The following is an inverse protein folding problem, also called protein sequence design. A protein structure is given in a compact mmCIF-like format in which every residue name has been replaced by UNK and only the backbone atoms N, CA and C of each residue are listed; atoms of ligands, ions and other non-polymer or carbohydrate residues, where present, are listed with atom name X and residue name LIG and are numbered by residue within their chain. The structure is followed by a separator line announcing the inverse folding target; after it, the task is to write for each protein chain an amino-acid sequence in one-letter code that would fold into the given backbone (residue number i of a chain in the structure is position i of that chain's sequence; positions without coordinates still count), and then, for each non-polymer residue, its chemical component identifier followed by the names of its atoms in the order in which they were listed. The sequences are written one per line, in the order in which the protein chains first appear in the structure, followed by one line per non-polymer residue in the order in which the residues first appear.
data_IF_641714571333
#
_entry.id   IF_641714571333
#
_cell.length_a   1.000
_cell.length_b   1.000
_cell.length_c   1.000
_cell.angle_alpha   90.00
_cell.angle_beta   90.00
_cell.angle_gamma   90.00
#
_symmetry.space_group_name_H-M   'P 1'
#
loop_
_entity.id
_entity.type
_entity.pdbx_description
1 polymer ?
#
# COMPACT_ATOMS: atom_id res chain seq x y z
N UNK A 1 -21.64 23.77 -45.11
CA UNK A 1 -22.01 23.20 -43.93
C UNK A 1 -20.51 22.19 -44.06
N UNK A 2 -19.90 22.08 -42.52
CA UNK A 2 -18.87 21.28 -42.53
C UNK A 2 -19.45 20.52 -41.38
N UNK A 3 -19.15 18.71 -42.00
CA UNK A 3 -19.89 18.42 -40.81
C UNK A 3 -18.73 17.72 -39.79
N UNK A 4 -18.49 17.90 -38.72
CA UNK A 4 -17.92 17.97 -37.27
C UNK A 4 -18.04 16.54 -37.32
N UNK A 5 -16.98 15.41 -37.71
CA UNK A 5 -17.83 14.59 -37.34
C UNK A 5 -16.72 14.11 -36.23
N UNK A 6 -17.45 14.01 -35.01
CA UNK A 6 -17.11 13.79 -33.26
C UNK A 6 -16.35 12.54 -33.43
N UNK A 7 -15.47 12.44 -33.74
CA UNK A 7 -14.19 11.43 -33.45
C UNK A 7 -14.55 11.28 -32.06
N UNK A 8 -14.75 9.86 -31.76
CA UNK A 8 -14.64 9.81 -30.47
C UNK A 8 -13.95 9.87 -29.98
N UNK A 9 -13.14 10.61 -28.95
CA UNK A 9 -11.93 10.87 -28.16
C UNK A 9 -12.18 9.66 -27.75
N UNK A 10 -11.00 8.37 -27.77
CA UNK A 10 -10.47 7.51 -27.42
C UNK A 10 -10.47 7.54 -25.86
N UNK A 11 -11.20 7.70 -25.05
CA UNK A 11 -10.92 8.44 -23.57
C UNK A 11 -10.41 7.29 -22.83
N UNK A 12 -9.10 6.92 -22.96
CA UNK A 12 -8.45 5.99 -22.25
C UNK A 12 -8.78 5.73 -20.42
N UNK A 13 -9.83 5.58 -19.68
CA UNK A 13 -9.93 5.48 -18.29
C UNK A 13 -8.94 5.36 -17.67
N UNK A 14 -8.22 5.90 -16.29
CA UNK A 14 -7.10 5.40 -16.09
C UNK A 14 -7.58 4.26 -15.18
N UNK A 15 -8.80 3.80 -14.28
CA UNK A 15 -8.99 3.16 -13.68
C UNK A 15 -8.59 1.50 -14.63
N UNK A 16 -9.19 1.37 -15.59
CA UNK A 16 -8.44 0.45 -16.78
C UNK A 16 -7.37 0.39 -16.85
N UNK A 17 -6.47 1.23 -17.11
CA UNK A 17 -5.02 0.90 -17.05
C UNK A 17 -4.71 0.10 -15.26
N UNK A 18 -4.85 0.81 -14.79
CA UNK A 18 -4.26 0.20 -12.95
C UNK A 18 -5.19 -1.14 -12.61
N UNK A 19 -6.71 -1.68 -13.44
CA UNK A 19 -7.11 -2.88 -13.79
C UNK A 19 -5.53 -4.10 -14.24
N UNK A 20 -5.21 -3.36 -15.36
CA UNK A 20 -4.13 -4.32 -16.05
C UNK A 20 -3.19 -4.71 -15.69
N UNK A 21 -2.19 -2.99 -14.85
CA UNK A 21 -1.09 -3.30 -14.35
C UNK A 21 -1.52 -3.88 -12.76
N UNK A 22 -2.49 -3.91 -12.32
CA UNK A 22 -2.91 -4.19 -10.71
C UNK A 22 -3.56 -5.41 -10.70
N UNK A 23 -4.09 -5.92 -11.68
CA UNK A 23 -5.33 -7.21 -11.38
C UNK A 23 -4.71 -8.15 -12.27
N UNK A 24 -3.66 -7.95 -13.23
CA UNK A 24 -3.25 -8.78 -14.09
C UNK A 24 -1.85 -9.55 -13.32
N UNK A 25 -1.19 -10.73 -13.15
CA UNK A 25 0.13 -10.95 -12.68
C UNK A 25 1.51 -10.69 -13.44
N UNK A 26 1.10 -8.65 -13.33
CA UNK A 26 2.52 -8.38 -13.30
C UNK A 26 3.28 -8.31 -12.31
N UNK A 27 2.78 -8.84 -11.88
CA UNK A 27 3.81 -9.00 -10.21
C UNK A 27 5.04 -9.57 -10.62
N UNK A 28 5.82 -8.75 -10.57
CA UNK A 28 7.45 -9.12 -11.55
C UNK A 28 7.71 -9.28 -12.35
N UNK A 29 6.43 -9.44 -13.20
CA UNK A 29 6.52 -9.34 -14.52
C UNK A 29 6.86 -7.50 -15.54
N UNK A 30 5.96 -6.51 -14.58
CA UNK A 30 6.35 -5.64 -15.34
C UNK A 30 7.07 -4.50 -14.06
N UNK A 31 8.10 -4.01 -14.76
CA UNK A 31 9.23 -3.06 -13.93
C UNK A 31 8.97 -2.09 -14.61
N UNK A 32 8.26 -0.93 -14.24
CA UNK A 32 8.52 0.18 -14.70
C UNK A 32 10.02 0.91 -14.38
N UNK A 33 10.09 1.56 -16.35
CA UNK A 33 11.46 2.45 -16.47
C UNK A 33 10.96 3.59 -15.22
N UNK A 34 12.49 4.46 -15.52
CA UNK A 34 12.27 5.95 -15.36
C UNK A 34 11.12 6.58 -15.28
N UNK A 35 11.05 6.76 -16.73
CA UNK A 35 9.86 7.32 -17.22
C UNK A 35 8.55 7.26 -16.64
N UNK A 36 8.32 5.85 -16.57
CA UNK A 36 6.95 5.53 -16.96
C UNK A 36 6.73 5.45 -15.20
N UNK A 37 8.08 5.70 -14.11
CA UNK A 37 7.78 5.39 -12.42
C UNK A 37 7.65 6.70 -12.41
N UNK A 38 8.50 8.34 -12.86
CA UNK A 38 8.04 9.46 -12.95
C UNK A 38 6.15 10.14 -13.28
N UNK A 39 5.26 9.45 -14.00
CA UNK A 39 4.51 9.04 -14.49
C UNK A 39 3.49 8.62 -13.49
N UNK A 40 3.88 7.47 -13.01
CA UNK A 40 2.96 6.37 -12.29
C UNK A 40 2.81 7.60 -10.46
N UNK A 41 4.21 7.97 -10.33
CA UNK A 41 4.64 8.68 -9.16
C UNK A 41 3.50 9.89 -9.29
N UNK A 42 3.20 10.87 -10.17
CA UNK A 42 2.68 11.95 -10.14
C UNK A 42 0.61 11.86 -10.60
N UNK A 43 0.41 10.67 -11.18
CA UNK A 43 -0.74 9.93 -10.58
C UNK A 43 -1.07 9.43 -8.83
N UNK A 44 -0.28 8.94 -8.57
CA UNK A 44 -0.32 8.41 -7.43
C UNK A 44 -0.33 9.93 -5.88
N UNK A 45 -0.09 11.05 -6.60
CA UNK A 45 0.06 12.27 -5.52
C UNK A 45 -0.94 12.83 -6.02
N UNK A 46 -1.57 13.11 -7.30
CA UNK A 46 -3.07 13.31 -7.49
C UNK A 46 -3.96 12.88 -7.00
N UNK A 47 -3.62 10.90 -7.10
CA UNK A 47 -4.97 10.77 -5.95
C UNK A 47 -4.92 10.49 -4.42
N UNK A 48 -3.40 10.83 -4.06
CA UNK A 48 -3.78 10.87 -2.41
C UNK A 48 -4.53 12.47 -1.86
N UNK A 49 -4.15 13.52 -2.80
CA UNK A 49 -4.26 14.73 -2.74
C UNK A 49 -6.12 14.47 -2.93
N UNK A 50 -6.21 13.87 -4.03
CA UNK A 50 -7.80 13.81 -4.13
C UNK A 50 -8.91 13.28 -2.86
N UNK A 51 -7.96 11.82 -2.20
CA UNK A 51 -8.41 10.89 -0.99
C UNK A 51 -7.94 11.64 0.45
N UNK A 52 -7.30 13.03 0.59
CA UNK A 52 -7.36 13.93 1.27
C UNK A 52 -8.30 15.00 1.69
N UNK A 53 -8.38 15.41 0.31
CA UNK A 53 -8.90 17.19 0.39
C UNK A 53 -10.03 17.13 -0.16
N UNK A 54 -10.95 15.99 -1.03
CA UNK A 54 -12.23 16.44 -2.16
C UNK A 54 -12.99 15.59 -0.64
N UNK A 55 -14.48 16.50 -1.15
CA UNK A 55 -15.43 16.24 -0.27
C UNK A 55 -16.45 15.41 -0.97
N UNK A 56 -16.23 15.21 -1.77
CA UNK A 56 -16.67 13.89 -2.74
C UNK A 56 -16.78 12.65 -2.92
N UNK A 57 -17.47 12.12 -1.79
CA UNK A 57 -17.61 10.69 -1.32
C UNK A 57 -17.06 9.67 -2.26
N UNK A 58 -17.67 9.25 -3.34
CA UNK A 58 -17.19 8.72 -4.66
C UNK A 58 -15.84 8.84 -5.32
N UNK A 59 -15.40 10.40 -5.29
CA UNK A 59 -14.20 10.43 -6.00
C UNK A 59 -12.98 9.63 -4.72
N UNK A 60 -12.95 9.82 -3.48
CA UNK A 60 -12.36 9.41 -2.95
C UNK A 60 -12.24 8.01 -2.71
N UNK A 61 -13.38 7.56 -3.02
CA UNK A 61 -13.24 6.13 -2.72
C UNK A 61 -12.94 5.55 -4.13
N UNK A 62 -12.83 6.14 -5.33
CA UNK A 62 -12.29 5.58 -6.46
C UNK A 62 -11.09 6.06 -6.21
N UNK A 63 -10.19 6.85 -5.91
CA UNK A 63 -8.87 7.07 -5.47
C UNK A 63 -8.39 6.14 -4.76
N UNK A 64 -9.12 5.69 -3.31
CA UNK A 64 -8.45 4.30 -2.74
C UNK A 64 -8.59 3.42 -3.36
N UNK A 65 -9.03 2.96 -4.04
CA UNK A 65 -9.58 2.04 -4.72
C UNK A 65 -8.21 2.23 -5.72
N UNK A 66 -7.73 2.92 -6.57
CA UNK A 66 -6.68 2.84 -7.38
C UNK A 66 -5.40 2.87 -6.75
N UNK A 67 -5.14 3.32 -5.45
CA UNK A 67 -4.26 3.71 -4.60
C UNK A 67 -4.02 2.04 -4.18
N UNK A 68 -5.15 1.67 -4.04
CA UNK A 68 -4.47 -0.23 -3.63
C UNK A 68 -4.29 -0.64 -4.59
N UNK A 69 -5.28 -0.67 -6.08
CA UNK A 69 -4.54 -1.42 -7.37
C UNK A 69 -2.55 -1.23 -7.62
N UNK A 70 -2.23 0.09 -6.99
CA UNK A 70 -1.06 0.49 -7.29
C UNK A 70 0.07 0.62 -6.71
N UNK A 71 -0.28 -0.01 -5.70
CA UNK A 71 0.55 -0.73 -4.20
C UNK A 71 2.02 -0.71 -4.52
N UNK A 72 2.02 -2.25 -5.12
CA UNK A 72 2.89 -2.89 -4.95
C UNK A 72 3.65 -2.15 -6.32
N UNK A 73 3.41 -1.77 -7.20
CA UNK A 73 4.08 -1.17 -8.10
C UNK A 73 4.90 -0.14 -7.85
N UNK A 74 3.96 1.13 -6.47
CA UNK A 74 4.94 1.91 -6.22
C UNK A 74 5.35 2.08 -4.64
N UNK A 75 5.78 0.69 -4.29
CA UNK A 75 5.78 0.63 -2.96
C UNK A 75 6.94 1.62 -2.87
N UNK A 76 8.16 1.73 -3.12
CA UNK A 76 9.04 2.25 -2.91
C UNK A 76 8.79 4.05 -2.70
N UNK A 77 8.03 4.59 -3.52
CA UNK A 77 7.51 5.55 -3.26
C UNK A 77 6.55 5.83 -1.76
N UNK A 78 5.39 4.84 -1.56
CA UNK A 78 4.67 4.56 -0.72
C UNK A 78 4.90 4.29 0.74
N UNK A 79 6.12 3.74 0.66
CA UNK A 79 6.56 3.23 2.02
C UNK A 79 7.20 4.73 2.90
N UNK A 80 7.06 5.70 2.05
CA UNK A 80 7.61 6.76 3.00
C UNK A 80 6.00 7.31 3.66
N UNK A 81 5.20 7.04 2.98
CA UNK A 81 3.45 7.24 3.33
C UNK A 81 3.37 6.42 4.79
N UNK A 82 3.80 5.43 5.12
CA UNK A 82 3.99 5.04 6.38
C UNK A 82 4.00 5.80 7.67
N UNK A 83 2.68 5.98 8.57
CA UNK A 83 2.76 7.19 9.61
C UNK A 83 2.49 8.42 9.38
N UNK A 84 2.03 8.76 7.93
CA UNK A 84 1.30 9.80 7.51
C UNK A 84 -0.56 9.57 7.79
N UNK A 85 -0.84 8.94 8.72
CA UNK A 85 -2.00 8.29 8.84
C UNK A 85 -2.56 9.77 9.76
N UNK A 86 -2.07 10.15 10.52
CA UNK A 86 -2.28 11.12 11.28
C UNK A 86 -2.89 12.84 10.27
N UNK A 87 -2.59 12.64 9.13
CA UNK A 87 -2.87 13.85 8.28
C UNK A 87 -3.75 13.99 7.14
N UNK A 88 -4.17 12.46 7.32
CA UNK A 88 -5.27 12.05 6.20
C UNK A 88 -6.74 11.85 7.05
N UNK A 89 -7.44 12.17 6.23
CA UNK A 89 -8.80 12.47 6.27
C UNK A 89 -9.46 10.50 6.87
N UNK A 90 -10.30 10.36 7.40
CA UNK A 90 -10.86 8.64 7.43
C UNK A 90 -10.61 7.55 6.46
N UNK A 91 -11.09 8.23 5.43
CA UNK A 91 -10.99 7.17 4.09
C UNK A 91 -9.19 6.70 3.95
N UNK A 92 -8.51 7.21 3.98
CA UNK A 92 -7.05 6.79 3.79
C UNK A 92 -6.29 6.13 4.88
N UNK A 93 -7.09 6.20 5.77
CA UNK A 93 -6.56 4.81 6.84
C UNK A 93 -6.88 4.11 6.75
N UNK A 94 -8.01 3.28 6.01
CA UNK A 94 -8.65 2.24 5.62
C UNK A 94 -7.75 2.09 4.20
N UNK A 95 -7.09 2.82 3.92
CA UNK A 95 -6.39 2.17 2.23
C UNK A 95 -4.81 1.96 3.05
N UNK A 96 -4.01 2.33 4.04
CA UNK A 96 -3.05 1.91 4.73
C UNK A 96 -3.50 0.74 5.58
N UNK A 97 -4.47 -0.11 5.83
CA UNK A 97 -4.76 -1.07 6.98
C UNK A 97 -5.01 -1.90 5.76
N UNK A 98 -5.62 -1.58 4.49
CA UNK A 98 -5.34 -2.24 3.47
C UNK A 98 -4.17 -2.70 2.64
N UNK A 99 -3.78 -2.01 2.84
CA UNK A 99 -2.01 -2.09 2.18
C UNK A 99 -1.43 -2.87 3.16
N UNK A 100 -1.32 -2.77 4.80
CA UNK A 100 -0.55 -3.92 5.50
C UNK A 100 -1.06 -5.47 5.08
N UNK A 101 -2.39 -5.51 4.20
CA UNK A 101 -2.89 -6.97 3.95
C UNK A 101 -2.31 -7.53 2.59
N UNK A 102 -1.81 -6.01 1.81
CA UNK A 102 -0.75 -6.46 0.43
C UNK A 102 0.84 -6.67 0.53
N UNK A 103 1.27 -6.90 1.62
CA UNK A 103 2.61 -6.89 1.45
C UNK A 103 3.38 -7.84 1.35
N UNK A 104 4.70 -7.73 0.63
CA UNK A 104 4.99 -9.50 0.90
C UNK A 104 6.28 -9.74 1.45
N UNK A 105 6.81 -10.82 1.56
CA UNK A 105 7.91 -10.64 2.43
C UNK A 105 9.04 -9.98 2.44
N UNK A 106 9.45 -9.78 1.24
CA UNK A 106 10.76 -8.80 0.62
C UNK A 106 10.77 -7.28 1.01
N UNK A 107 8.80 -6.77 1.00
CA UNK A 107 8.93 -5.70 1.53
C UNK A 107 8.74 -5.68 3.42
N UNK A 108 8.47 -6.80 4.04
CA UNK A 108 8.61 -6.64 5.30
C UNK A 108 10.48 -6.48 6.06
N UNK A 109 11.06 -7.81 5.00
CA UNK A 109 12.62 -7.27 5.31
C UNK A 109 13.24 -6.07 4.78
N UNK A 110 12.81 -5.59 4.11
CA UNK A 110 12.71 -3.49 4.14
C UNK A 110 12.43 -3.23 4.84
N UNK A 111 11.17 -3.42 5.26
CA UNK A 111 10.49 -2.02 6.61
C UNK A 111 11.50 -2.80 7.57
N UNK A 112 12.04 -3.92 8.54
CA UNK A 112 12.68 -3.67 9.03
C UNK A 112 14.15 -3.69 9.30
N UNK A 113 14.75 -3.64 7.76
CA UNK A 113 15.79 -2.58 8.04
C UNK A 113 16.20 -1.69 7.75
N UNK A 114 14.82 -0.98 7.35
CA UNK A 114 14.59 0.58 7.55
C UNK A 114 14.56 1.00 9.01
N UNK A 115 13.71 0.23 9.91
CA UNK A 115 13.61 0.20 11.30
C UNK A 115 14.95 0.09 12.12
N UNK A 116 15.58 -0.92 11.73
CA UNK A 116 17.41 -1.12 12.39
C UNK A 116 17.91 0.30 12.49
N UNK A 117 17.73 1.09 10.94
CA UNK A 117 19.01 2.07 10.77
C UNK A 117 18.41 3.05 11.13
N UNK A 118 17.00 3.42 11.39
CA UNK A 118 16.04 4.24 12.16
C UNK A 118 16.13 4.44 13.72
N UNK A 119 16.85 2.99 14.49
CA UNK A 119 16.76 2.52 15.71
C UNK A 119 18.67 2.86 16.05
N UNK A 120 19.44 2.94 14.82
CA UNK A 120 20.54 2.89 15.07
C UNK A 120 21.18 4.18 14.90
N UNK A 121 19.87 5.37 14.27
CA UNK A 121 20.59 6.79 14.10
C UNK A 121 19.64 7.74 15.29
N UNK A 122 19.13 6.43 16.12
CA UNK A 122 18.59 7.45 17.70
C UNK A 122 16.79 8.03 17.03
N UNK A 123 16.27 7.80 15.85
CA UNK A 123 14.93 8.27 15.56
C UNK A 123 14.09 7.14 15.65
N UNK A 124 13.41 7.21 16.95
CA UNK A 124 12.54 6.79 18.06
C UNK A 124 10.85 7.08 17.22
N UNK A 125 10.72 7.85 16.64
CA UNK A 125 9.35 8.53 15.75
C UNK A 125 8.93 7.97 15.07
N UNK A 126 10.34 7.30 13.75
CA UNK A 126 10.27 6.30 12.71
C UNK A 126 10.70 5.12 13.38
N UNK A 127 11.04 4.63 14.02
CA UNK A 127 10.92 3.43 14.83
C UNK A 127 9.58 2.98 15.31
N UNK A 128 8.72 3.64 16.03
CA UNK A 128 7.20 3.35 16.60
C UNK A 128 6.60 3.36 15.37
N UNK A 129 6.64 4.13 14.38
CA UNK A 129 5.87 4.17 13.16
C UNK A 129 6.19 3.26 12.56
N UNK A 130 7.23 2.51 12.11
CA UNK A 130 7.21 1.34 11.36
C UNK A 130 6.87 0.16 12.57
N UNK A 131 7.27 0.24 13.64
CA UNK A 131 6.86 -0.75 14.52
C UNK A 131 5.47 -1.05 14.57
N UNK A 132 4.54 0.00 14.42
CA UNK A 132 3.03 0.26 14.52
C UNK A 132 2.55 -0.47 13.14
N UNK A 133 3.34 -0.23 12.26
CA UNK A 133 2.61 -0.51 10.89
C UNK A 133 3.15 -2.29 10.78
N UNK A 134 4.23 -2.65 11.49
CA UNK A 134 4.40 -4.36 11.49
C UNK A 134 3.48 -5.13 12.63
N UNK A 135 3.32 -4.36 13.71
CA UNK A 135 2.37 -4.64 14.64
C UNK A 135 1.15 -4.78 14.00
N UNK A 136 0.77 -4.27 12.95
CA UNK A 136 -0.80 -4.61 12.34
C UNK A 136 -0.73 -5.33 11.85
N UNK A 137 0.39 -5.83 10.31
CA UNK A 137 0.63 -7.09 10.04
C UNK A 137 0.67 -7.97 10.48
N UNK A 138 0.97 -8.17 11.92
CA UNK A 138 0.93 -9.19 12.98
C UNK A 138 -0.78 -9.08 13.41
N UNK A 139 -1.21 -8.51 13.79
CA UNK A 139 -2.60 -8.11 14.39
C UNK A 139 -3.81 -8.66 13.67
N UNK A 140 -3.42 -8.82 11.89
CA UNK A 140 -4.25 -9.62 11.11
C UNK A 140 -4.88 -11.49 10.94
N UNK A 141 -4.25 -11.86 12.17
CA UNK A 141 -4.45 -13.51 11.68
C UNK A 141 -5.54 -13.79 12.28
N UNK A 142 -7.27 -13.53 11.66
CA UNK A 142 -8.30 -13.73 11.64
C UNK A 142 -8.83 -13.25 10.90
N UNK A 143 -9.04 -13.84 9.48
CA UNK A 143 -10.16 -13.12 8.81
C UNK A 143 -11.09 -14.57 8.16
N UNK A 144 -12.57 -14.13 7.91
CA UNK A 144 -13.81 -14.98 7.83
C UNK A 144 -13.80 -15.38 6.24
N UNK A 145 -14.05 -16.45 6.46
CA UNK A 145 -13.89 -16.67 4.45
C UNK A 145 -14.86 -16.22 3.32
N UNK A 146 -16.04 -16.00 4.27
CA UNK A 146 -17.36 -14.96 3.81
C UNK A 146 -16.76 -13.61 3.40
N UNK A 147 -15.40 -12.57 3.50
CA UNK A 147 -15.00 -11.64 3.70
C UNK A 147 -14.19 -11.11 2.52
N UNK A 148 -13.58 -12.89 1.71
CA UNK A 148 -12.68 -13.08 0.51
C UNK A 148 -13.63 -12.17 -0.69
N UNK A 149 -13.50 -11.54 -1.01
CA UNK A 149 -13.19 -10.92 -2.30
C UNK A 149 -12.28 -11.79 -3.53
N UNK A 150 -11.99 -12.24 -4.65
CA UNK A 150 -11.45 -12.66 -5.16
C UNK A 150 -11.05 -11.54 -5.97
N UNK A 151 -9.88 -11.03 -5.82
CA UNK A 151 -8.61 -11.19 -6.73
C UNK A 151 -6.98 -9.99 -6.44
N UNK A 152 -6.02 -10.57 -6.24
CA UNK A 152 -4.85 -10.49 -6.26
C UNK A 152 -3.70 -11.32 -5.50
N UNK A 153 -2.84 -11.60 -5.64
CA UNK A 153 -1.87 -12.43 -4.36
C UNK A 153 -1.72 -12.01 -3.15
N UNK A 154 -2.99 -12.45 -2.44
CA UNK A 154 -2.79 -11.76 -0.83
C UNK A 154 -2.36 -13.53 -0.32
N UNK A 155 -1.06 -12.97 0.88
CA UNK A 155 -0.75 -14.05 1.67
C UNK A 155 -1.32 -14.60 2.24
N UNK A 156 -1.26 -15.92 2.36
CA UNK A 156 -1.99 -16.59 3.49
C UNK A 156 -1.62 -16.50 4.96
N UNK A 157 -2.76 -16.94 5.42
CA UNK A 157 -2.21 -16.82 7.11
C UNK A 157 -1.20 -17.58 7.56
N UNK A 158 -0.82 -18.92 7.01
CA UNK A 158 0.15 -20.08 7.04
C UNK A 158 1.77 -19.20 7.11
N UNK A 159 2.26 -18.33 5.47
CA UNK A 159 2.46 -17.24 5.31
C UNK A 159 3.18 -16.68 6.32
N UNK A 160 1.90 -15.81 6.18
CA UNK A 160 1.87 -14.53 7.43
C UNK A 160 2.57 -15.15 9.47
N UNK A 161 2.36 -16.10 9.25
CA UNK A 161 2.52 -16.99 10.88
C UNK A 161 4.22 -17.10 10.38
N UNK A 162 4.30 -17.69 9.69
CA UNK A 162 5.91 -17.54 9.27
C UNK A 162 6.50 -16.41 9.44
N UNK A 163 6.56 -15.70 9.06
CA UNK A 163 7.12 -14.05 8.66
C UNK A 163 6.91 -13.50 10.13
N UNK A 164 6.23 -13.95 10.99
CA UNK A 164 5.65 -13.10 11.85
C UNK A 164 7.01 -13.76 13.06
N UNK A 165 6.85 -14.95 12.81
CA UNK A 165 7.85 -15.92 13.77
C UNK A 165 9.44 -15.48 13.32
N UNK A 166 9.25 -15.81 12.34
CA UNK A 166 10.85 -15.48 11.92
C UNK A 166 11.41 -14.23 11.79
N UNK A 167 10.94 -13.10 11.62
CA UNK A 167 11.22 -11.83 11.36
C UNK A 167 10.60 -10.41 11.91
N UNK A 168 9.47 -10.63 12.30
CA UNK A 168 8.39 -9.76 12.61
C UNK A 168 8.58 -9.40 14.14
N UNK A 169 8.52 -10.71 14.77
CA UNK A 169 8.22 -10.54 16.32
C UNK A 169 9.76 -10.01 16.71
N UNK A 170 10.65 -10.79 16.30
CA UNK A 170 12.24 -10.42 16.55
C UNK A 170 12.74 -9.08 16.36
N UNK A 171 11.85 -8.62 15.40
CA UNK A 171 12.41 -6.86 14.98
C UNK A 171 11.44 -6.24 15.99
N UNK A 172 10.28 -6.10 16.47
CA UNK A 172 9.86 -5.67 17.23
C UNK A 172 10.54 -5.68 18.92
N UNK A 173 10.81 -6.90 19.18
CA UNK A 173 11.29 -6.73 20.60
C UNK A 173 12.40 -6.30 20.70
N UNK A 174 13.75 -6.70 19.57
CA UNK A 174 14.45 -5.56 19.34
C UNK A 174 14.67 -4.03 19.50
N UNK A 175 13.78 -3.51 19.07
CA UNK A 175 13.26 -2.32 18.67
C UNK A 175 12.17 -1.89 20.22
N UNK A 176 12.42 -3.00 21.33
CA UNK A 176 11.83 -2.35 22.39
C UNK A 176 10.32 -2.16 21.95
N UNK A 177 9.89 -2.53 21.20
CA UNK A 177 8.67 -2.20 20.96
C UNK A 177 7.60 -2.99 21.28
N UNK A 178 5.87 -2.88 22.14
CA UNK A 178 5.20 -3.03 22.62
C UNK A 178 5.17 -4.60 21.44
N UNK A 179 5.32 -6.15 22.28
CA UNK A 179 5.39 -7.36 21.45
C UNK A 179 3.87 -8.35 22.55
N UNK A 180 3.26 -7.91 23.20
CA UNK A 180 2.39 -7.90 23.88
C UNK A 180 0.87 -7.56 23.79
N UNK A 181 0.63 -8.37 22.63
CA UNK A 181 -1.17 -8.13 22.99
C UNK A 181 -1.70 -10.02 22.56
N UNK A 182 -2.86 -10.03 23.57
CA UNK A 182 -3.77 -11.17 23.53
C UNK A 182 -5.23 -10.45 23.23
#
# INVERSE_FOLDING_TARGET
MVEYGDQPTRRIQLRKIFRILGDRCAYGLFVPDSSQRLVLDQWIDDYYAMACIDTIYFKSNEACDQMLRMWRLLYPKLKNWIGIESKCANGMICVLQQLSNMVAESMVVELIADGDQALANGDAARVETLGNFLARVWRDVDIPENQRMQRRPVRTAVETQQWVDAYIYPALVRWNHPASWK
#
